data_IF_718213740869
#
_entry.id   IF_718213740869
#
_cell.length_a   1.000
_cell.length_b   1.000
_cell.length_c   1.000
_cell.angle_alpha   90.00
_cell.angle_beta   90.00
_cell.angle_gamma   90.00
#
_symmetry.space_group_name_H-M   'P 1'
#
loop_
_entity.id
_entity.type
_entity.pdbx_description
1 polymer ?
#
# COMPACT_ATOMS: atom_id res chain seq x y z
N UNK A 1 0.01 5.02 -8.49
CA UNK A 1 -1.46 4.41 -8.64
C UNK A 1 -2.64 5.84 -8.68
N UNK A 2 -3.62 5.89 -9.44
CA UNK A 2 -4.25 6.63 -9.61
C UNK A 2 -5.65 7.07 -8.09
N UNK A 3 -5.75 8.03 -7.65
CA UNK A 3 -6.80 7.62 -6.70
C UNK A 3 -7.52 8.94 -7.11
N UNK A 4 -9.29 8.53 -6.90
CA UNK A 4 -10.13 9.62 -7.31
C UNK A 4 -11.40 9.51 -6.07
N UNK A 5 -11.37 11.26 -5.40
CA UNK A 5 -11.53 11.71 -4.48
C UNK A 5 -12.55 12.14 -4.70
N UNK A 6 -13.70 12.02 -4.54
CA UNK A 6 -15.09 12.60 -5.02
C UNK A 6 -15.99 12.76 -3.35
N UNK A 7 -15.94 14.29 -3.45
CA UNK A 7 -17.06 15.34 -2.18
C UNK A 7 -16.68 16.54 -2.39
N UNK A 8 -18.12 17.43 -2.00
CA UNK A 8 -18.95 18.30 -2.10
C UNK A 8 -18.14 19.23 -1.36
N UNK A 9 -17.62 19.24 -0.37
CA UNK A 9 -16.84 19.61 0.13
C UNK A 9 -15.19 20.13 -0.30
N UNK A 10 -15.31 21.51 -0.63
CA UNK A 10 -14.17 21.87 -0.97
C UNK A 10 -12.53 21.22 -0.24
N UNK A 11 -12.65 21.72 1.39
CA UNK A 11 -12.07 21.68 2.07
C UNK A 11 -11.31 20.72 2.66
N UNK A 12 -12.07 19.40 2.72
CA UNK A 12 -12.55 18.12 3.02
C UNK A 12 -11.60 17.25 1.53
N UNK A 13 -12.39 17.81 0.51
CA UNK A 13 -11.54 17.03 -1.03
C UNK A 13 -10.08 17.40 -1.33
N UNK A 14 -9.94 19.13 -0.83
CA UNK A 14 -8.50 19.18 -1.38
C UNK A 14 -7.58 19.12 -0.01
N UNK A 15 -8.04 18.64 1.28
CA UNK A 15 -7.37 17.97 2.59
C UNK A 15 -7.13 16.87 2.12
N UNK A 16 -7.74 15.66 1.71
CA UNK A 16 -7.45 14.43 1.34
C UNK A 16 -6.37 14.64 0.24
N UNK A 17 -6.62 15.31 -0.85
CA UNK A 17 -6.25 15.39 -2.02
C UNK A 17 -4.71 15.49 -1.65
N UNK A 18 -3.98 16.57 -0.91
CA UNK A 18 -2.79 17.45 -0.16
C UNK A 18 -2.01 15.81 0.07
N UNK A 19 -2.82 15.71 0.88
CA UNK A 19 -2.59 14.08 1.63
C UNK A 19 -1.44 13.49 0.93
N UNK A 20 -2.49 12.63 0.18
CA UNK A 20 -2.34 11.93 -0.87
C UNK A 20 -1.09 11.84 -1.82
N UNK A 21 -1.38 12.85 -2.37
CA UNK A 21 -0.29 13.57 -3.12
C UNK A 21 1.16 13.44 -2.64
N UNK A 22 1.24 13.64 -1.05
CA UNK A 22 2.53 13.82 -0.14
C UNK A 22 2.66 12.18 -0.39
N UNK A 23 1.84 10.90 0.23
CA UNK A 23 2.86 10.11 -0.21
C UNK A 23 2.75 9.14 -1.36
N UNK A 24 2.49 9.80 -2.50
CA UNK A 24 3.04 9.62 -3.71
C UNK A 24 2.23 9.10 -4.93
N UNK A 25 0.73 9.44 -4.83
CA UNK A 25 -0.07 8.61 -5.24
C UNK A 25 -0.79 10.13 -6.18
N UNK A 26 -1.35 9.75 -7.64
CA UNK A 26 -2.07 10.49 -8.88
C UNK A 26 -3.02 10.80 -8.07
N UNK A 27 -3.37 11.94 -7.84
CA UNK A 27 -4.78 12.28 -6.85
C UNK A 27 -5.45 13.36 -7.97
N UNK A 28 -6.82 12.25 -8.63
CA UNK A 28 -8.15 13.15 -9.44
C UNK A 28 -9.38 13.63 -8.24
N UNK A 29 -9.20 14.64 -8.25
CA UNK A 29 -10.60 15.27 -7.17
C UNK A 29 -12.12 15.29 -8.00
N UNK A 30 -13.33 15.07 -7.39
CA UNK A 30 -14.84 15.49 -8.30
C UNK A 30 -15.40 16.10 -7.39
N UNK A 31 -15.98 17.17 -7.66
CA UNK A 31 -16.68 17.94 -6.55
C UNK A 31 -17.85 17.27 -6.67
N UNK A 32 -19.00 16.35 -7.44
CA UNK A 32 -20.04 15.68 -7.18
C UNK A 32 -19.71 14.61 -7.86
N UNK A 33 -20.61 13.38 -7.80
CA UNK A 33 -21.19 12.45 -8.24
C UNK A 33 -21.01 12.02 -9.78
N UNK A 34 -21.71 13.44 -10.34
CA UNK A 34 -21.55 13.28 -12.23
C UNK A 34 -20.24 13.05 -13.20
N UNK A 35 -19.58 14.21 -11.97
CA UNK A 35 -17.85 14.67 -12.25
C UNK A 35 -17.27 13.58 -11.97
N UNK A 36 -17.57 12.80 -10.95
CA UNK A 36 -17.06 11.34 -10.52
C UNK A 36 -16.62 10.50 -11.60
N UNK A 37 -18.35 10.26 -12.29
CA UNK A 37 -18.27 9.24 -13.08
C UNK A 37 -17.38 9.55 -14.58
N UNK A 38 -17.76 10.75 -14.66
CA UNK A 38 -17.30 11.53 -16.14
C UNK A 38 -15.91 11.00 -16.01
N UNK A 39 -14.95 11.21 -14.84
CA UNK A 39 -13.46 11.07 -14.55
C UNK A 39 -13.09 9.26 -14.19
N UNK A 40 -13.77 8.58 -14.12
CA UNK A 40 -13.81 7.36 -13.68
C UNK A 40 -14.13 6.67 -15.20
N UNK A 41 -14.87 6.84 -16.02
CA UNK A 41 -15.21 7.04 -17.29
C UNK A 41 -13.66 7.01 -18.47
N UNK A 42 -12.90 8.11 -18.30
CA UNK A 42 -11.82 8.82 -18.96
C UNK A 42 -10.01 8.15 -18.82
N UNK A 43 -10.48 8.24 -17.11
CA UNK A 43 -9.21 7.81 -16.52
C UNK A 43 -9.04 6.14 -16.13
N UNK A 44 -7.83 6.19 -16.04
CA UNK A 44 -7.57 4.70 -15.57
C UNK A 44 -7.59 4.79 -14.10
N UNK A 45 -8.58 4.88 -13.53
CA UNK A 45 -8.98 5.21 -11.63
C UNK A 45 -8.83 2.99 -11.08
N UNK A 46 -7.72 3.34 -9.64
CA UNK A 46 -7.09 2.31 -8.73
C UNK A 46 -7.82 2.47 -7.72
N UNK A 47 -8.39 3.10 -7.54
CA UNK A 47 -9.20 3.18 -5.93
C UNK A 47 -10.47 4.70 -5.91
N UNK A 48 -11.06 4.38 -5.73
CA UNK A 48 -12.70 5.62 -5.27
C UNK A 48 -12.26 5.85 -3.87
N UNK A 49 -12.19 7.49 -2.98
CA UNK A 49 -13.13 7.83 -2.09
C UNK A 49 -13.68 8.04 -2.10
N UNK A 50 -15.14 8.27 -1.99
CA UNK A 50 -16.43 8.75 -2.00
C UNK A 50 -17.23 9.13 -1.21
N UNK A 51 -17.81 10.17 -1.41
CA UNK A 51 -18.63 11.04 -0.13
C UNK A 51 -20.00 11.00 -0.41
N UNK A 52 -21.26 10.08 0.30
CA UNK A 52 -22.36 9.72 -0.14
C UNK A 52 -23.08 10.87 -0.43
N UNK A 53 -22.89 11.64 0.37
CA UNK A 53 -24.19 12.71 0.15
C UNK A 53 -23.55 14.13 -0.28
N UNK A 54 -23.78 14.12 -1.86
CA UNK A 54 -23.20 14.78 -3.12
C UNK A 54 -24.36 15.60 -3.83
N UNK A 55 -24.20 16.50 -4.61
CA UNK A 55 -25.24 17.54 -5.63
C UNK A 55 -25.22 16.66 -6.85
N UNK A 56 -26.56 16.42 -7.63
CA UNK A 56 -26.57 16.20 -9.08
C UNK A 56 -26.61 14.76 -8.90
N UNK A 57 -25.32 13.96 -8.81
CA UNK A 57 -25.59 12.62 -8.20
C UNK A 57 -25.23 12.06 -6.66
N UNK A 58 -25.74 11.70 -5.55
CA UNK A 58 -25.56 10.98 -4.40
C UNK A 58 -24.04 9.75 -4.55
N UNK A 59 -23.39 9.85 -3.90
CA UNK A 59 -22.55 8.75 -4.14
C UNK A 59 -23.52 7.50 -4.16
N UNK A 60 -24.25 6.90 -3.47
CA UNK A 60 -25.12 5.62 -3.98
C UNK A 60 -24.68 5.30 -4.98
N UNK A 61 -25.98 6.06 -6.35
CA UNK A 61 -25.68 6.01 -7.49
C UNK A 61 -24.20 5.92 -7.86
N UNK A 62 -23.81 6.53 -7.74
CA UNK A 62 -22.10 6.61 -8.75
C UNK A 62 -21.87 5.07 -7.95
N UNK A 63 -21.60 4.67 -6.63
CA UNK A 63 -21.55 3.56 -5.80
C UNK A 63 -22.21 2.44 -6.85
N UNK A 64 -23.21 2.64 -6.97
CA UNK A 64 -24.17 1.40 -7.77
C UNK A 64 -23.88 1.82 -9.01
N UNK A 65 -23.14 2.44 -9.81
CA UNK A 65 -23.21 1.98 -11.51
C UNK A 65 -21.66 1.75 -11.61
N UNK A 66 -21.01 2.08 -10.69
CA UNK A 66 -19.54 1.32 -10.77
C UNK A 66 -19.15 0.07 -10.49
N UNK A 67 -20.23 -0.73 -9.65
CA UNK A 67 -20.23 -2.08 -9.03
C UNK A 67 -20.61 -3.05 -10.18
N UNK A 68 -21.49 -2.25 -10.73
CA UNK A 68 -21.58 -3.14 -12.37
C UNK A 68 -20.85 -3.60 -13.10
N UNK A 69 -19.70 -2.53 -13.46
CA UNK A 69 -19.16 -2.79 -14.29
C UNK A 69 -17.71 -2.64 -14.24
N UNK A 70 -17.21 -2.65 -12.61
CA UNK A 70 -15.82 -2.59 -12.87
C UNK A 70 -15.29 -3.15 -11.13
N UNK A 71 -14.37 -3.53 -11.04
CA UNK A 71 -13.46 -4.49 -10.36
C UNK A 71 -13.01 -3.51 -9.44
N UNK A 72 -12.81 -2.01 -8.65
CA UNK A 72 -11.74 -1.17 -8.15
C UNK A 72 -12.52 -0.94 -6.29
N UNK A 73 -11.40 -0.66 -6.00
CA UNK A 73 -12.06 -0.76 -4.35
C UNK A 73 -12.74 0.42 -4.15
N UNK A 74 -13.87 0.80 -3.13
CA UNK A 74 -14.35 2.07 -3.04
C UNK A 74 -14.66 2.33 -1.41
N UNK A 75 -13.73 2.99 -1.15
CA UNK A 75 -14.13 4.19 0.32
C UNK A 75 -14.92 4.70 0.50
N UNK A 76 -16.25 4.50 1.32
CA UNK A 76 -17.22 5.35 1.61
C UNK A 76 -16.78 6.01 2.66
N UNK A 77 -16.69 7.77 1.97
CA UNK A 77 -17.14 8.38 3.69
C UNK A 77 -19.00 8.75 3.91
N UNK A 78 -19.29 8.94 4.76
CA UNK A 78 -20.48 8.98 5.57
C UNK A 78 -20.53 9.55 6.96
N UNK A 79 -22.11 10.48 7.02
CA UNK A 79 -22.15 11.23 8.64
C UNK A 79 -22.01 10.47 9.54
N UNK A 80 -21.69 11.01 10.92
CA UNK A 80 -21.88 10.11 11.88
C UNK A 80 -23.42 9.83 12.32
N UNK A 81 -23.98 9.16 12.58
CA UNK A 81 -25.05 8.42 13.55
C UNK A 81 -26.16 7.74 12.23
N UNK A 82 -26.13 7.15 11.12
CA UNK A 82 -26.92 6.40 10.50
C UNK A 82 -26.50 5.39 9.92
N UNK A 83 -27.24 4.61 10.84
CA UNK A 83 -27.12 2.99 11.17
C UNK A 83 -28.06 2.44 9.22
N UNK A 84 -28.67 2.89 9.37
CA UNK A 84 -29.44 2.79 7.77
C UNK A 84 -28.96 3.13 6.81
N UNK A 85 -28.19 4.05 6.34
CA UNK A 85 -27.06 4.27 5.66
C UNK A 85 -25.86 3.65 5.84
N UNK A 86 -25.03 3.06 6.68
CA UNK A 86 -24.56 2.08 6.92
C UNK A 86 -24.44 0.66 6.40
N UNK A 87 -25.90 -0.11 6.94
CA UNK A 87 -26.80 -1.31 5.95
C UNK A 87 -26.76 -1.12 4.37
N UNK A 88 -26.96 0.03 4.34
CA UNK A 88 -27.43 0.40 2.76
C UNK A 88 -25.98 0.57 2.13
N UNK A 89 -24.64 0.58 2.36
CA UNK A 89 -23.76 0.40 1.72
C UNK A 89 -22.48 -0.62 1.87
N UNK A 90 -23.34 -1.31 2.82
CA UNK A 90 -22.55 -2.64 3.05
C UNK A 90 -22.96 -3.72 1.94
N UNK A 91 -24.62 -3.51 1.40
CA UNK A 91 -25.17 -3.60 0.80
C UNK A 91 -25.18 -3.63 -0.93
N UNK A 92 -24.27 -2.60 -0.87
CA UNK A 92 -24.05 -1.86 -1.97
C UNK A 92 -22.79 -2.23 -2.30
N UNK A 93 -21.80 -3.37 -1.69
CA UNK A 93 -20.27 -3.49 -1.80
C UNK A 93 -19.57 -2.65 -1.70
N UNK A 94 -19.66 -1.54 -1.18
CA UNK A 94 -18.40 -0.68 -0.37
C UNK A 94 -17.59 -1.48 0.13
N UNK A 95 -15.84 -1.49 -0.04
CA UNK A 95 -15.01 -2.28 0.07
C UNK A 95 -14.48 -1.54 1.81
N UNK A 96 -14.50 -0.47 1.98
CA UNK A 96 -14.87 0.10 3.48
C UNK A 96 -15.37 1.56 3.68
N UNK A 97 -15.77 1.56 5.10
CA UNK A 97 -16.68 2.65 5.07
C UNK A 97 -15.83 3.82 6.01
N UNK A 98 -15.69 5.22 6.08
CA UNK A 98 -15.22 5.83 6.99
C UNK A 98 -16.31 6.86 7.37
N UNK A 99 -16.36 7.17 8.50
CA UNK A 99 -17.87 8.29 9.41
C UNK A 99 -16.97 9.70 9.40
N UNK A 100 -17.43 10.31 8.86
CA UNK A 100 -16.79 11.93 9.49
C UNK A 100 -17.29 12.76 10.22
N UNK A 101 -16.56 13.12 11.54
CA UNK A 101 -15.21 13.24 10.99
C UNK A 101 -13.93 12.40 11.18
N UNK A 102 -12.82 12.11 10.49
CA UNK A 102 -12.11 11.28 10.10
C UNK A 102 -10.41 11.67 10.15
N UNK A 103 -9.74 11.09 10.40
CA UNK A 103 -8.47 11.36 10.65
C UNK A 103 -7.78 11.12 9.01
N UNK A 104 -6.96 12.05 8.58
CA UNK A 104 -6.28 11.78 6.82
C UNK A 104 -5.15 10.54 7.08
N UNK A 105 -4.59 10.15 8.16
CA UNK A 105 -3.60 9.33 8.63
C UNK A 105 -4.32 7.98 8.78
N UNK A 106 -5.25 7.78 9.05
CA UNK A 106 -6.19 6.73 9.35
C UNK A 106 -6.81 5.70 8.24
N UNK A 107 -7.49 7.59 7.24
CA UNK A 107 -7.59 7.19 5.48
C UNK A 107 -6.54 6.57 4.70
N UNK A 108 -5.38 7.10 5.04
CA UNK A 108 -4.21 6.35 3.76
C UNK A 108 -3.77 5.20 4.46
N UNK A 109 -4.15 4.84 5.93
CA UNK A 109 -3.96 3.18 6.07
C UNK A 109 -4.85 2.56 5.71
N UNK A 110 -5.67 2.53 5.15
CA UNK A 110 -7.17 1.75 4.57
C UNK A 110 -6.40 1.80 3.56
N UNK A 111 -6.65 3.05 2.77
CA UNK A 111 -6.42 3.34 1.32
C UNK A 111 -5.52 2.17 0.82
N UNK A 112 -4.21 2.17 1.80
CA UNK A 112 -2.95 1.33 1.53
C UNK A 112 -3.54 0.26 1.62
N UNK A 113 -3.98 -0.30 2.70
CA UNK A 113 -4.45 -2.08 2.72
C UNK A 113 -5.34 -2.28 1.86
N UNK A 114 -6.22 -1.40 1.20
CA UNK A 114 -7.54 -2.19 0.29
C UNK A 114 -6.34 -1.90 -1.40
N UNK A 115 -5.58 -1.25 -1.78
CA UNK A 115 -4.71 -1.48 -2.77
C UNK A 115 -3.56 -2.41 -2.23
N UNK A 116 -3.45 -2.59 -1.58
CA UNK A 116 -2.79 -4.06 -1.70
C UNK A 116 -3.35 -4.92 -1.78
N UNK A 117 -4.85 -5.33 -1.41
CA UNK A 117 -5.68 -6.73 -1.77
C UNK A 117 -6.06 -6.85 -2.95
N UNK A 118 -6.58 -5.66 -3.47
CA UNK A 118 -7.07 -5.66 -4.70
C UNK A 118 -6.01 -5.88 -5.52
N UNK A 119 -4.89 -4.89 -5.57
CA UNK A 119 -3.69 -5.04 -6.85
C UNK A 119 -2.34 -5.68 -6.00
N UNK A 120 -2.57 -6.85 -5.84
CA UNK A 120 -1.28 -7.65 -5.55
C UNK A 120 -0.62 -7.40 -6.85
N UNK A 121 0.43 -6.10 -6.06
CA UNK A 121 1.67 -6.40 -7.09
C UNK A 121 2.56 -7.70 -6.40
N UNK A 122 2.66 -8.60 -7.19
CA UNK A 122 3.16 -9.95 -7.06
C UNK A 122 4.51 -9.31 -6.75
N UNK A 123 4.69 -8.98 -5.35
CA UNK A 123 6.35 -8.33 -5.39
C UNK A 123 7.48 -9.32 -5.15
N UNK A 124 7.43 -10.41 -6.26
CA UNK A 124 8.55 -10.98 -6.74
C UNK A 124 9.58 -10.38 -7.23
N UNK A 125 10.58 -11.12 -6.17
CA UNK A 125 11.77 -10.73 -6.88
C UNK A 125 12.36 -12.47 -6.93
N UNK A 126 13.16 -12.12 -8.69
CA UNK A 126 13.84 -13.35 -8.93
C UNK A 126 15.06 -12.61 -9.10
N UNK A 127 16.21 -13.84 -8.56
CA UNK A 127 17.73 -13.51 -8.76
C UNK A 127 18.20 -15.09 -9.02
N UNK A 128 18.85 -15.35 -10.36
CA UNK A 128 19.25 -16.72 -10.55
C UNK A 128 17.87 -17.70 -10.69
N UNK A 129 18.19 -18.97 -9.52
CA UNK A 129 17.55 -19.83 -9.47
C UNK A 129 16.59 -19.02 -7.80
N UNK A 130 17.06 -18.26 -7.87
CA UNK A 130 16.43 -17.55 -6.76
C UNK A 130 15.13 -17.00 -6.63
N UNK A 131 13.97 -17.03 -5.87
CA UNK A 131 12.62 -16.84 -6.42
C UNK A 131 11.83 -16.01 -4.82
N UNK A 132 11.30 -14.76 -4.21
CA UNK A 132 11.08 -14.69 -3.31
C UNK A 132 10.12 -13.61 -3.06
N UNK A 133 8.50 -14.65 -2.58
CA UNK A 133 7.56 -13.81 -2.70
C UNK A 133 7.14 -13.08 -1.57
N UNK A 134 7.31 -11.21 -1.45
CA UNK A 134 7.56 -10.65 -0.41
C UNK A 134 5.67 -10.70 0.45
N UNK A 135 5.13 -10.59 -0.46
CA UNK A 135 3.66 -11.06 -0.05
C UNK A 135 3.02 -12.18 0.68
N UNK A 136 3.95 -13.11 0.12
CA UNK A 136 3.49 -14.43 1.27
C UNK A 136 4.22 -14.79 2.36
N UNK A 137 5.93 -14.33 1.79
CA UNK A 137 6.90 -14.45 2.97
C UNK A 137 7.39 -15.74 3.11
N UNK A 138 7.36 -15.98 1.40
CA UNK A 138 8.19 -17.46 1.05
C UNK A 138 9.10 -17.24 0.04
N UNK A 139 10.25 -18.09 -0.15
CA UNK A 139 11.07 -17.84 -1.10
C UNK A 139 11.44 -19.51 -1.24
N UNK A 140 11.87 -19.04 -2.99
CA UNK A 140 12.21 -20.91 -3.24
C UNK A 140 13.77 -20.56 -3.84
N UNK A 141 14.50 -21.54 -3.90
CA UNK A 141 15.83 -21.96 -4.74
C UNK A 141 15.54 -23.20 -5.70
N UNK A 142 15.55 -22.93 -6.71
CA UNK A 142 15.79 -24.38 -7.94
C UNK A 142 14.09 -24.73 -7.79
N UNK A 143 13.05 -24.06 -7.64
CA UNK A 143 11.56 -24.11 -7.07
C UNK A 143 11.80 -24.92 -5.65
N UNK A 144 12.39 -25.27 -4.94
CA UNK A 144 12.52 -26.34 -3.79
C UNK A 144 11.97 -24.59 -2.81
N UNK A 145 10.92 -24.98 -1.84
CA UNK A 145 10.53 -23.72 -0.56
C UNK A 145 11.90 -23.76 0.91
N UNK A 146 12.27 -22.59 0.75
CA UNK A 146 13.37 -22.21 1.94
C UNK A 146 12.74 -21.84 3.00
N UNK A 147 12.82 -22.35 3.99
CA UNK A 147 12.51 -21.76 5.40
C UNK A 147 13.31 -20.62 5.26
N UNK A 148 12.11 -19.33 5.72
CA UNK A 148 12.84 -17.84 5.89
C UNK A 148 12.27 -17.21 7.11
N UNK A 149 12.88 -16.64 7.72
CA UNK A 149 12.20 -15.67 8.79
C UNK A 149 11.99 -14.30 8.13
N UNK A 150 10.54 -13.55 8.38
CA UNK A 150 9.55 -12.45 7.86
C UNK A 150 11.03 -11.54 8.17
N UNK A 151 11.42 -10.97 9.29
CA UNK A 151 12.66 -10.22 9.22
C UNK A 151 14.09 -10.46 8.22
N UNK A 152 14.35 -11.29 7.70
CA UNK A 152 15.25 -11.48 6.70
C UNK A 152 14.79 -11.17 5.16
N UNK A 153 13.16 -12.14 5.01
CA UNK A 153 12.99 -10.79 3.57
C UNK A 153 12.76 -9.56 3.98
N UNK A 154 12.42 -9.17 5.11
CA UNK A 154 11.73 -7.47 5.33
C UNK A 154 13.41 -6.75 4.95
N UNK A 155 14.65 -7.13 5.62
CA UNK A 155 15.65 -6.93 5.05
C UNK A 155 16.28 -6.82 3.71
N UNK A 156 16.14 -8.16 3.20
CA UNK A 156 16.68 -8.39 1.63
C UNK A 156 15.07 -7.62 0.78
N UNK A 157 14.27 -6.98 1.18
CA UNK A 157 13.57 -6.00 0.54
C UNK A 157 14.02 -4.75 0.47
N UNK A 158 14.50 -4.46 1.57
CA UNK A 158 15.12 -2.61 1.87
C UNK A 158 16.13 -2.82 1.16
N UNK A 159 17.17 -3.37 1.08
CA UNK A 159 17.92 -3.69 -0.22
C UNK A 159 17.89 -3.91 -1.09
N UNK A 160 16.94 -4.50 -1.88
CA UNK A 160 16.08 -4.36 -3.15
C UNK A 160 15.87 -2.89 -3.88
N UNK A 161 14.76 -2.36 -2.52
CA UNK A 161 14.54 -1.30 -2.98
C UNK A 161 15.83 -0.05 -3.31
N UNK A 162 16.65 0.00 -2.31
CA UNK A 162 17.85 0.88 -2.48
C UNK A 162 19.09 0.30 -3.31
N UNK A 163 18.17 -0.86 -4.20
CA UNK A 163 19.62 -1.38 -5.37
C UNK A 163 20.62 -0.27 -5.92
N UNK A 164 21.95 -0.67 -5.71
CA UNK A 164 23.05 -0.42 -5.54
C UNK A 164 23.74 0.88 -4.93
N UNK A 165 22.74 0.93 -3.95
CA UNK A 165 23.02 2.34 -2.50
C UNK A 165 23.56 1.60 -1.40
N UNK A 166 24.32 1.51 -0.85
CA UNK A 166 25.25 1.61 0.38
C UNK A 166 24.28 1.67 1.25
N UNK A 167 23.70 1.04 2.76
CA UNK A 167 23.05 1.13 3.78
C UNK A 167 23.84 0.94 4.83
N UNK A 168 23.42 2.15 5.85
CA UNK A 168 24.35 1.25 6.99
C UNK A 168 23.93 0.22 7.42
N UNK A 169 23.98 -0.30 9.08
CA UNK A 169 23.24 -1.29 9.74
C UNK A 169 21.95 -0.49 9.99
N UNK A 170 22.13 0.68 10.89
CA UNK A 170 21.10 1.62 11.20
C UNK A 170 19.66 1.24 10.27
N UNK A 171 19.97 2.04 9.18
CA UNK A 171 19.34 2.54 7.99
C UNK A 171 18.79 0.92 7.92
N UNK A 172 19.24 -0.17 7.64
CA UNK A 172 18.63 -1.15 7.48
C UNK A 172 17.69 -1.55 8.71
N UNK A 173 18.13 -1.20 10.26
CA UNK A 173 16.78 -1.51 11.36
C UNK A 173 16.11 -0.78 11.47
N UNK A 174 16.32 0.66 11.36
CA UNK A 174 14.92 1.68 11.04
C UNK A 174 14.11 1.53 10.11
N UNK A 175 14.49 0.54 8.97
CA UNK A 175 13.78 0.23 7.67
C UNK A 175 12.96 -0.63 7.71
N UNK A 176 12.84 -1.78 9.12
CA UNK A 176 12.33 -2.88 9.24
C UNK A 176 12.17 -3.05 10.61
N UNK A 177 11.72 -1.85 11.08
CA UNK A 177 11.29 -1.92 12.79
C UNK A 177 9.99 -0.89 12.77
N UNK A 178 9.22 -1.82 13.24
CA UNK A 178 7.79 -1.05 13.63
C UNK A 178 7.57 -0.08 14.75
N UNK A 179 8.62 -0.19 15.95
CA UNK A 179 9.03 0.32 17.17
C UNK A 179 10.23 0.72 17.05
N UNK A 180 10.41 1.87 17.37
CA UNK A 180 11.46 2.42 18.23
C UNK A 180 11.91 2.10 18.97
N UNK A 181 11.46 1.33 19.83
CA UNK A 181 11.48 1.10 21.51
C UNK A 181 12.51 -0.52 21.58
N UNK A 182 12.18 -1.70 20.53
CA UNK A 182 12.87 -2.56 20.15
C UNK A 182 14.00 -2.58 19.63
N UNK A 183 14.64 -1.51 19.06
CA UNK A 183 15.72 -1.90 18.02
C UNK A 183 17.05 -3.21 18.46
N UNK A 184 17.13 -3.81 18.05
CA UNK A 184 17.73 -5.19 18.32
C UNK A 184 19.44 -4.03 18.69
N UNK A 185 20.26 -4.99 18.65
CA UNK A 185 21.88 -4.47 18.26
C UNK A 185 22.30 -4.66 17.17
N UNK A 186 22.86 -3.54 16.28
CA UNK A 186 23.36 -3.61 15.26
C UNK A 186 24.46 -4.64 14.63
N UNK A 187 24.29 -5.66 15.43
CA UNK A 187 25.12 -7.15 15.31
C UNK A 187 23.83 -7.64 14.71
N UNK A 188 22.78 -7.87 14.69
CA UNK A 188 21.26 -8.70 13.87
C UNK A 188 21.29 -8.62 12.69
N UNK A 189 21.47 -7.60 11.84
CA UNK A 189 21.65 -7.31 10.58
C UNK A 189 22.35 -8.12 10.42
N UNK A 190 23.70 -7.97 10.64
CA UNK A 190 24.77 -9.26 10.07
C UNK A 190 24.21 -10.43 10.00
N UNK A 191 23.66 -10.89 11.07
CA UNK A 191 23.05 -12.42 11.30
C UNK A 191 21.83 -12.34 10.03
N UNK A 192 21.31 -11.30 9.98
CA UNK A 192 20.20 -11.64 8.75
C UNK A 192 20.99 -11.75 7.11
N UNK A 193 21.61 -10.96 7.59
CA UNK A 193 22.51 -11.27 5.84
C UNK A 193 23.17 -12.76 5.61
N UNK A 194 23.78 -12.91 6.73
CA UNK A 194 24.55 -14.36 6.70
C UNK A 194 23.56 -15.36 6.43
N UNK A 195 22.92 -15.43 7.36
CA UNK A 195 21.46 -16.39 6.52
C UNK A 195 21.00 -15.90 5.30
N UNK A 196 20.43 -15.11 4.90
CA UNK A 196 19.95 -14.41 3.67
C UNK A 196 21.47 -14.95 2.10
N UNK A 197 22.40 -15.14 2.27
CA UNK A 197 23.41 -15.41 1.62
C UNK A 197 23.61 -17.04 1.62
N UNK A 198 23.48 -17.39 2.87
CA UNK A 198 23.52 -19.02 3.30
C UNK A 198 22.36 -20.20 2.39
N UNK A 199 21.02 -19.32 2.81
CA UNK A 199 19.64 -20.04 2.63
C UNK A 199 19.22 -19.55 1.01
N UNK A 200 19.20 -18.49 0.34
CA UNK A 200 18.81 -18.15 -0.77
C UNK A 200 20.47 -18.07 -1.65
N UNK A 201 21.38 -18.36 -1.44
CA UNK A 201 22.87 -18.57 -1.85
C UNK A 201 22.96 -17.06 -2.90
N UNK A 202 22.32 -16.27 -1.89
CA UNK A 202 22.81 -14.75 -2.52
C UNK A 202 24.42 -14.15 -2.44
N UNK A 203 24.87 -14.13 -3.96
CA UNK A 203 26.07 -13.24 -4.19
C UNK A 203 26.28 -11.87 -4.65
N UNK A 204 24.54 -11.46 -4.97
CA UNK A 204 25.03 -9.99 -4.89
C UNK A 204 24.67 -9.33 -3.78
N UNK A 205 24.54 -9.56 -2.66
CA UNK A 205 24.70 -8.81 -1.22
C UNK A 205 25.59 -8.58 -0.95
N UNK A 206 26.47 -7.70 -1.23
CA UNK A 206 27.85 -7.29 -1.01
C UNK A 206 27.93 -6.24 0.09
N UNK A 207 29.51 -6.81 1.04
CA UNK A 207 29.72 -5.95 2.47
C UNK A 207 30.28 -5.08 2.24
N UNK A 208 30.47 -3.43 2.89
CA UNK A 208 31.26 -2.80 2.21
C UNK A 208 31.82 -2.28 4.08
N UNK A 209 33.04 -3.10 4.20
CA UNK A 209 33.62 -3.33 5.32
C UNK A 209 33.51 -1.46 6.24
N UNK A 210 33.21 -1.99 7.22
CA UNK A 210 33.25 -0.19 8.35
C UNK A 210 32.21 0.44 7.65
N UNK A 211 31.24 0.35 7.02
CA UNK A 211 29.89 1.10 6.52
C UNK A 211 28.18 -0.04 6.71
N UNK A 212 28.39 -0.82 5.74
CA UNK A 212 27.09 -1.47 5.49
C UNK A 212 26.98 -2.38 4.84
N UNK A 213 25.78 -2.28 4.10
CA UNK A 213 25.47 -3.61 2.92
C UNK A 213 24.96 -2.73 1.83
N UNK A 214 25.22 -3.29 0.55
CA UNK A 214 24.32 -3.09 -0.38
C UNK A 214 24.01 -4.02 -1.27
N UNK A 215 22.84 -4.10 -2.16
CA UNK A 215 22.80 -5.31 -3.46
C UNK A 215 23.29 -4.62 -4.74
N UNK A 216 24.03 -5.45 -5.07
CA UNK A 216 24.59 -5.35 -6.67
C UNK A 216 23.88 -6.20 -7.32
N UNK A 217 22.74 -5.74 -8.48
CA UNK A 217 22.26 -7.11 -9.58
C UNK A 217 22.15 -6.43 -10.62
#
# INVERSE_FOLDING_TARGET
>A
MNILVADDEEMIREGIAAFLTEEGYHVIVAKDGQEALEKFQDLPIHLMVLDLMMPRKSGFEVLKEINRNHDIPVIVLSALGDEETQMQVFDLYADDHVTKPFSLAVLVKRIQALLRRYYVVEDIWHYQDVTVDFTSYQARVKNEEVAIKPKELLVLKCLIQHKNQILSREQILESISNDFADLPLDRVVDVYIRNLRKKLDLDCIVTVKNVGYKISL
#
